data_IF_771151814500
#
_entry.id   IF_771151814500
#
_cell.length_a   1.000
_cell.length_b   1.000
_cell.length_c   1.000
_cell.angle_alpha   90.00
_cell.angle_beta   90.00
_cell.angle_gamma   90.00
#
_symmetry.space_group_name_H-M   'P 1'
#
loop_
_entity.id
_entity.type
_entity.pdbx_description
1 polymer ?
#
# COMPACT_ATOMS: atom_id res chain seq x y z
N UNK A 1 19.95 1.42 -0.27
CA UNK A 1 20.55 2.37 0.74
C UNK A 1 20.17 1.37 2.18
N UNK A 2 21.20 1.86 3.20
CA UNK A 2 21.73 1.56 4.44
C UNK A 2 21.59 2.72 5.36
N UNK A 3 20.41 2.51 5.97
CA UNK A 3 20.38 3.74 6.54
C UNK A 3 20.73 3.43 8.30
N UNK A 4 21.31 2.76 9.13
CA UNK A 4 21.73 1.75 10.11
C UNK A 4 21.50 0.75 9.61
N UNK A 5 21.04 -0.29 10.44
CA UNK A 5 20.94 -1.36 10.38
C UNK A 5 19.45 -2.04 9.12
N UNK A 6 19.36 -1.32 8.47
CA UNK A 6 17.52 -0.73 7.37
C UNK A 6 18.43 -0.84 6.70
N UNK A 7 17.96 -1.79 5.70
CA UNK A 7 18.27 -1.47 4.49
C UNK A 7 16.87 -1.40 3.32
N UNK A 8 16.78 -0.01 2.90
CA UNK A 8 15.96 0.87 2.31
C UNK A 8 15.83 0.99 0.30
N UNK A 9 15.04 0.22 0.20
CA UNK A 9 14.78 0.10 -1.36
C UNK A 9 13.99 1.08 -1.77
N UNK A 10 13.73 1.67 -2.83
CA UNK A 10 13.06 3.06 -3.21
C UNK A 10 11.95 2.00 -4.54
N UNK A 11 10.68 2.52 -4.23
CA UNK A 11 9.96 1.68 -5.25
C UNK A 11 9.52 2.63 -5.96
N UNK A 12 9.33 2.55 -7.28
CA UNK A 12 8.37 4.21 -7.56
C UNK A 12 6.93 3.47 -7.63
N UNK A 13 6.15 4.42 -7.01
CA UNK A 13 4.83 5.27 -6.77
C UNK A 13 4.18 5.16 -8.40
N UNK A 14 3.04 5.52 -8.18
CA UNK A 14 2.29 6.36 -8.96
C UNK A 14 1.31 7.58 -8.93
N UNK A 15 1.97 8.17 -7.77
CA UNK A 15 1.24 9.66 -7.46
C UNK A 15 2.67 10.34 -8.70
N UNK A 16 1.74 11.50 -8.80
CA UNK A 16 2.57 12.61 -10.01
C UNK A 16 3.07 13.36 -8.41
N UNK A 17 4.09 13.76 -8.80
CA UNK A 17 4.85 15.05 -8.16
C UNK A 17 4.42 16.45 -8.71
N UNK A 18 5.28 17.22 -8.26
CA UNK A 18 4.86 18.92 -8.55
C UNK A 18 5.43 19.14 -10.16
N UNK A 19 6.36 18.04 -10.61
CA UNK A 19 6.85 18.52 -11.90
C UNK A 19 6.61 16.97 -13.04
N UNK A 20 6.16 17.08 -14.18
CA UNK A 20 5.59 15.85 -15.21
C UNK A 20 6.73 14.69 -15.03
N UNK A 21 7.91 14.90 -14.92
CA UNK A 21 8.51 13.87 -14.52
C UNK A 21 8.86 12.90 -13.05
N UNK A 22 8.28 13.74 -12.11
CA UNK A 22 8.26 12.97 -10.40
C UNK A 22 7.21 12.34 -10.35
N UNK A 23 7.73 10.98 -9.62
CA UNK A 23 6.71 10.42 -8.91
C UNK A 23 7.00 9.90 -7.18
N UNK A 24 6.22 9.60 -7.01
CA UNK A 24 6.00 9.39 -5.32
C UNK A 24 7.19 8.23 -5.43
N UNK A 25 7.79 8.10 -3.75
CA UNK A 25 8.68 7.13 -3.94
C UNK A 25 8.24 6.57 -2.58
N UNK A 26 7.98 4.91 -2.99
CA UNK A 26 7.39 4.26 -1.85
C UNK A 26 8.61 3.39 -1.39
N UNK A 27 8.52 2.25 -0.51
CA UNK A 27 9.88 1.91 0.15
C UNK A 27 9.62 0.32 0.82
N UNK A 28 10.35 -0.39 -0.04
CA UNK A 28 10.53 -1.63 0.72
C UNK A 28 11.98 -1.52 1.62
N UNK A 29 12.03 -2.03 2.87
CA UNK A 29 12.29 -1.31 4.00
C UNK A 29 12.87 -3.22 4.46
N UNK A 30 13.95 -3.71 4.83
CA UNK A 30 14.58 -4.56 5.21
C UNK A 30 15.09 -4.78 6.86
N UNK A 31 14.10 -4.57 7.39
CA UNK A 31 14.52 -4.78 9.05
C UNK A 31 15.79 -5.90 9.26
N UNK A 32 16.52 -5.63 10.61
CA UNK A 32 17.47 -6.14 11.06
C UNK A 32 17.86 -7.78 10.98
N UNK A 33 16.29 -7.98 11.65
CA UNK A 33 15.77 -9.71 11.77
C UNK A 33 15.64 -10.19 10.57
N UNK A 34 15.61 -9.43 9.15
CA UNK A 34 15.51 -9.75 7.48
C UNK A 34 14.28 -10.11 7.63
N UNK A 35 13.14 -9.29 8.12
CA UNK A 35 11.52 -8.99 7.72
C UNK A 35 11.83 -7.84 6.77
N UNK A 36 10.19 -7.75 5.97
CA UNK A 36 10.40 -7.08 5.00
C UNK A 36 8.95 -5.74 5.33
N UNK A 37 8.96 -4.51 5.41
CA UNK A 37 7.85 -3.58 5.41
C UNK A 37 7.67 -2.97 3.64
N UNK A 38 7.03 -3.04 3.14
CA UNK A 38 6.46 -2.57 1.96
C UNK A 38 5.65 -1.23 2.74
N UNK A 39 6.52 -0.06 2.55
CA UNK A 39 5.57 1.13 3.09
C UNK A 39 5.18 2.14 1.63
N UNK A 40 3.87 2.29 1.32
CA UNK A 40 3.20 2.84 -0.31
C UNK A 40 2.47 3.77 0.35
N UNK A 41 2.82 5.09 0.41
CA UNK A 41 1.83 6.02 0.55
C UNK A 41 1.71 7.05 -0.69
N UNK A 42 0.65 7.74 -0.72
CA UNK A 42 0.35 8.55 -2.01
C UNK A 42 1.22 8.05 -3.70
N UNK A 43 0.33 6.74 -3.72
CA UNK A 43 0.16 6.26 -4.83
C UNK A 43 -0.90 6.00 -5.30
N UNK A 44 -1.29 5.96 -6.06
CA UNK A 44 -1.75 5.18 -7.37
C UNK A 44 -1.74 3.59 -7.23
N UNK A 45 -2.56 2.96 -8.18
CA UNK A 45 -2.06 1.53 -8.96
C UNK A 45 -0.94 1.34 -9.27
N UNK A 46 -0.29 0.72 -9.28
CA UNK A 46 1.19 0.49 -9.49
C UNK A 46 1.15 0.14 -10.51
N UNK A 47 2.30 0.94 -11.94
CA UNK A 47 2.63 0.37 -12.66
C UNK A 47 3.50 -0.80 -13.45
N UNK A 48 3.05 -1.40 -14.26
CA UNK A 48 3.48 -2.94 -14.85
C UNK A 48 4.97 -3.05 -14.31
N UNK A 49 6.05 -1.86 -14.83
CA UNK A 49 7.14 -2.19 -14.30
C UNK A 49 7.46 -2.24 -12.62
N UNK A 50 6.46 -1.13 -12.02
CA UNK A 50 6.55 -1.47 -10.36
C UNK A 50 6.33 -2.55 -9.79
N UNK A 51 5.55 -3.51 -10.46
CA UNK A 51 5.09 -5.09 -10.16
C UNK A 51 6.17 -5.97 -10.60
N UNK A 52 6.60 -5.34 -11.26
CA UNK A 52 8.08 -6.69 -11.75
C UNK A 52 9.04 -6.36 -10.83
N UNK A 53 9.21 -5.24 -11.17
CA UNK A 53 10.15 -4.87 -9.79
C UNK A 53 9.90 -5.02 -8.17
N UNK A 54 8.72 -5.13 -7.95
CA UNK A 54 8.58 -6.32 -6.80
C UNK A 54 8.42 -7.23 -6.63
N UNK A 55 8.61 -8.23 -7.62
CA UNK A 55 8.51 -9.64 -7.83
C UNK A 55 9.78 -10.21 -7.11
N UNK A 56 9.01 -10.95 -6.29
CA UNK A 56 9.62 -12.42 -4.97
C UNK A 56 9.99 -11.10 -3.93
N UNK A 57 9.40 -10.14 -3.65
CA UNK A 57 10.00 -8.94 -2.54
C UNK A 57 9.53 -9.37 -1.68
N UNK A 58 8.55 -10.51 -1.33
CA UNK A 58 8.27 -11.12 -0.20
C UNK A 58 7.79 -10.27 1.18
N UNK A 59 7.21 -9.06 1.31
CA UNK A 59 6.95 -8.52 2.24
C UNK A 59 5.94 -8.75 3.33
N UNK A 60 6.61 -9.18 4.71
CA UNK A 60 5.73 -9.82 5.19
C UNK A 60 4.66 -8.73 6.07
N UNK A 61 5.00 -7.20 5.88
CA UNK A 61 3.90 -6.58 6.37
C UNK A 61 3.80 -4.95 5.40
N UNK A 62 2.58 -4.72 5.11
CA UNK A 62 2.47 -3.56 4.15
C UNK A 62 1.53 -2.49 4.67
N UNK A 63 2.05 -1.66 4.58
CA UNK A 63 1.36 -0.17 5.17
C UNK A 63 1.29 0.90 3.55
N UNK A 64 -0.05 0.55 3.18
CA UNK A 64 -0.59 1.86 1.90
C UNK A 64 -1.70 2.58 2.10
N UNK A 65 -1.75 3.37 1.42
CA UNK A 65 -3.01 4.35 1.38
C UNK A 65 -4.39 3.71 0.85
N UNK A 66 -5.31 4.00 1.29
CA UNK A 66 -6.80 3.76 0.38
C UNK A 66 -7.72 5.30 0.62
N UNK A 67 -6.55 6.63 -0.09
CA UNK A 67 -7.48 7.81 0.25
C UNK A 67 -8.75 8.20 -0.19
N UNK A 68 -9.15 7.17 -1.50
CA UNK A 68 -10.47 7.34 -1.89
C UNK A 68 -11.72 6.46 -1.12
N UNK A 69 -10.99 5.54 -0.47
CA UNK A 69 -11.95 4.61 0.38
C UNK A 69 -13.14 4.03 -0.67
N UNK A 70 -14.44 4.14 -0.03
CA UNK A 70 -15.20 3.93 -1.18
C UNK A 70 -15.36 4.37 -1.76
N UNK A 71 -15.20 5.26 -2.78
CA UNK A 71 -15.30 6.01 -3.78
C UNK A 71 -14.51 5.66 -4.63
N UNK A 72 -15.19 5.45 -6.13
CA UNK A 72 -14.59 5.11 -7.10
C UNK A 72 -13.39 6.31 -7.55
N UNK A 73 -12.40 6.57 -8.01
CA UNK A 73 -11.74 8.17 -8.46
C UNK A 73 -12.07 7.88 -10.02
N UNK A 74 -12.60 8.88 -10.40
CA UNK A 74 -12.77 9.96 -11.96
C UNK A 74 -11.28 9.22 -12.44
N UNK A 75 -11.04 9.43 -12.98
CA UNK A 75 -9.70 9.15 -13.85
C UNK A 75 -8.76 10.43 -13.96
N UNK A 76 -8.72 11.86 -13.42
CA UNK A 76 -8.24 12.70 -13.29
C UNK A 76 -7.73 12.38 -11.68
N UNK A 77 -8.27 11.53 -10.67
CA UNK A 77 -8.06 10.96 -9.73
C UNK A 77 -7.11 9.99 -9.27
N UNK A 78 -6.74 9.07 -10.73
CA UNK A 78 -6.25 7.71 -10.47
C UNK A 78 -4.74 7.63 -9.53
N UNK A 79 -4.50 8.80 -9.26
CA UNK A 79 -3.03 8.43 -8.54
C UNK A 79 -3.55 8.33 -7.04
N UNK A 80 -4.29 7.83 -6.64
CA UNK A 80 -4.97 7.42 -5.20
C UNK A 80 -5.66 6.06 -5.36
N UNK A 81 -5.38 5.29 -4.28
CA UNK A 81 -6.18 4.00 -4.62
C UNK A 81 -7.78 4.08 -3.41
N UNK A 82 -8.56 3.39 -3.88
CA UNK A 82 -9.98 3.39 -3.32
C UNK A 82 -10.15 1.44 -3.08
N UNK A 83 -10.99 1.20 -2.23
CA UNK A 83 -10.90 -0.04 -2.22
C UNK A 83 -10.86 -0.90 -3.56
N UNK A 84 -11.62 -0.39 -4.19
CA UNK A 84 -11.59 -1.61 -5.68
C UNK A 84 -10.16 -1.45 -6.11
N UNK A 85 -9.17 -0.87 -6.18
CA UNK A 85 -7.86 -0.65 -6.73
C UNK A 85 -7.11 -1.30 -5.97
N UNK A 86 -7.69 -1.00 -4.27
CA UNK A 86 -6.76 -1.81 -3.63
C UNK A 86 -6.76 -3.48 -3.77
N UNK A 87 -7.95 -3.48 -3.95
CA UNK A 87 -8.06 -4.74 -4.03
C UNK A 87 -7.27 -5.67 -5.52
N UNK A 88 -7.39 -4.70 -6.48
CA UNK A 88 -6.70 -4.95 -7.89
C UNK A 88 -4.72 -5.13 -7.65
N UNK A 89 -4.77 -4.04 -6.37
CA UNK A 89 -3.08 -3.78 -7.18
C UNK A 89 -3.10 -5.29 -5.97
N UNK A 90 -3.58 -5.66 -4.57
CA UNK A 90 -3.42 -6.71 -3.78
C UNK A 90 -2.80 -8.30 -4.29
N UNK A 91 -4.18 -8.14 -5.06
CA UNK A 91 -3.90 -9.16 -5.88
C UNK A 91 -3.02 -9.57 -7.51
N UNK A 92 -2.34 -8.39 -7.15
CA UNK A 92 -1.57 -8.01 -8.51
C UNK A 92 0.23 -8.02 -7.65
N UNK A 93 0.45 -8.01 -6.36
CA UNK A 93 1.10 -8.22 -5.46
C UNK A 93 1.56 -9.90 -5.11
N UNK A 94 0.46 -10.16 -5.09
CA UNK A 94 0.48 -11.77 -4.65
C UNK A 94 0.69 -12.66 -6.15
N UNK A 95 0.45 -12.24 -7.15
CA UNK A 95 0.51 -12.74 -8.44
C UNK A 95 2.30 -12.96 -8.86
N UNK A 96 2.58 -11.44 -8.23
CA UNK A 96 3.96 -11.33 -8.18
C UNK A 96 5.06 -12.28 -6.90
N UNK A 97 4.42 -12.52 -6.05
CA UNK A 97 4.77 -13.03 -4.67
C UNK A 97 5.76 -12.27 -4.25
N UNK A 98 4.97 -10.35 -4.54
CA UNK A 98 5.62 -9.41 -3.47
C UNK A 98 5.09 -9.61 -2.18
N UNK A 99 4.43 -9.73 -2.17
CA UNK A 99 4.19 -10.26 -0.31
C UNK A 99 4.21 -11.51 0.50
N UNK A 100 4.14 -11.88 1.74
CA UNK A 100 4.36 -12.65 2.08
C UNK A 100 3.08 -13.55 2.51
N UNK A 101 2.79 -14.78 2.45
CA UNK A 101 1.47 -15.45 2.36
C UNK A 101 0.69 -14.69 4.19
N UNK A 102 -0.09 -14.36 4.48
CA UNK A 102 -0.75 -13.90 5.20
C UNK A 102 -0.33 -12.84 5.92
N UNK A 103 0.01 -11.96 5.02
CA UNK A 103 0.93 -10.39 5.16
C UNK A 103 -0.30 -9.51 5.68
N UNK A 104 -0.10 -9.02 6.58
CA UNK A 104 -0.59 -7.75 6.98
C UNK A 104 -0.45 -6.77 6.59
N UNK A 105 -2.41 -6.55 6.08
CA UNK A 105 -2.22 -4.60 5.41
C UNK A 105 -2.69 -3.79 5.96
N UNK A 106 -1.90 -2.31 6.30
CA UNK A 106 -2.13 -1.44 7.08
C UNK A 106 -2.91 -0.46 6.34
N UNK A 107 -3.64 0.50 6.11
CA UNK A 107 -4.74 0.95 5.10
C UNK A 107 -4.60 2.46 5.77
N UNK A 108 -3.64 3.46 5.80
CA UNK A 108 -4.04 4.71 6.15
C UNK A 108 -4.76 5.79 5.02
N UNK A 109 -3.79 7.25 5.05
CA UNK A 109 -3.82 8.40 4.33
C UNK A 109 -5.02 8.39 3.66
N UNK A 110 -6.29 8.45 4.49
CA UNK A 110 -8.01 8.31 3.97
C UNK A 110 -8.37 9.81 4.06
N UNK A 111 -8.85 10.10 2.95
CA UNK A 111 -9.41 11.27 2.81
C UNK A 111 -10.91 11.62 3.36
N UNK A 112 -10.85 12.29 4.38
CA UNK A 112 -12.11 12.02 5.62
C UNK A 112 -12.97 13.11 4.90
N UNK A 113 -12.74 13.94 4.03
CA UNK A 113 -13.71 14.99 3.71
C UNK A 113 -14.79 13.90 2.25
N UNK A 114 -14.49 12.65 1.86
CA UNK A 114 -15.01 12.33 1.35
C UNK A 114 -15.30 10.62 0.91
N UNK A 115 -14.68 10.20 1.97
CA UNK A 115 -14.29 8.52 2.57
C UNK A 115 -15.71 8.22 3.21
N UNK A 116 -16.29 6.90 3.43
CA UNK A 116 -16.53 6.15 4.65
C UNK A 116 -15.55 6.36 5.77
N UNK A 117 -16.72 6.50 7.47
CA UNK A 117 -15.76 7.27 8.50
C UNK A 117 -15.14 5.60 8.47
N UNK A 118 -14.33 5.57 9.35
CA UNK A 118 -13.54 4.57 9.56
C UNK A 118 -13.65 3.19 9.81
N UNK A 119 -15.11 3.23 10.91
CA UNK A 119 -15.62 1.87 11.12
C UNK A 119 -16.19 1.13 9.74
N UNK A 120 -16.49 2.23 8.94
CA UNK A 120 -17.36 1.64 7.61
C UNK A 120 -16.50 1.01 6.68
N UNK A 121 -15.28 1.65 6.30
CA UNK A 121 -14.41 1.14 5.93
C UNK A 121 -13.66 -0.01 5.98
N UNK A 122 -13.33 -0.09 7.50
CA UNK A 122 -12.82 -1.40 8.14
C UNK A 122 -14.17 -2.54 7.65
N UNK A 123 -15.76 -2.56 8.04
CA UNK A 123 -16.30 -3.27 7.36
C UNK A 123 -16.56 -3.93 5.92
N UNK A 124 -15.79 -2.43 5.17
CA UNK A 124 -16.11 -3.19 3.81
C UNK A 124 -14.53 -4.04 3.05
N UNK A 125 -13.50 -3.56 3.95
CA UNK A 125 -12.56 -4.22 4.15
C UNK A 125 -12.17 -5.68 4.27
N UNK A 126 -13.40 -5.97 5.41
CA UNK A 126 -13.94 -6.97 6.27
C UNK A 126 -14.40 -8.36 5.30
N UNK A 127 -15.18 -7.46 4.48
CA UNK A 127 -15.95 -8.52 3.65
C UNK A 127 -15.39 -9.16 2.23
N UNK A 128 -13.97 -8.04 1.96
CA UNK A 128 -13.59 -9.02 0.63
C UNK A 128 -12.50 -10.06 0.86
N UNK A 129 -12.76 -11.27 0.20
CA UNK A 129 -12.39 -12.49 0.64
C UNK A 129 -10.83 -11.96 -0.05
N UNK A 130 -9.95 -12.60 1.14
CA UNK A 130 -8.35 -12.98 0.28
C UNK A 130 -7.35 -13.50 1.57
N UNK A 131 -6.36 -13.41 1.32
CA UNK A 131 -5.39 -14.27 2.47
C UNK A 131 -4.54 -13.06 3.30
N UNK A 132 -4.71 -11.75 3.23
CA UNK A 132 -4.36 -10.91 3.54
C UNK A 132 -5.71 -10.31 4.70
N UNK A 133 -4.84 -10.10 5.95
CA UNK A 133 -5.86 -9.08 6.99
C UNK A 133 -5.47 -8.24 7.28
N UNK A 134 -6.79 -6.99 6.38
CA UNK A 134 -6.51 -5.45 6.01
C UNK A 134 -7.14 -4.94 7.73
N UNK A 135 -6.48 -3.86 8.00
CA UNK A 135 -6.74 -2.87 9.04
C UNK A 135 -6.51 -2.08 9.11
N UNK A 136 -8.00 -0.91 8.44
CA UNK A 136 -8.19 0.30 8.67
C UNK A 136 -6.84 1.51 9.96
N UNK A 137 -5.88 1.80 9.58
CA UNK A 137 -5.35 2.34 10.68
C UNK A 137 -5.38 3.53 11.50
N UNK A 138 -5.36 3.70 12.55
CA UNK A 138 -6.11 5.39 13.15
C UNK A 138 -4.29 5.54 14.43
N UNK A 139 -4.86 6.84 14.83
CA UNK A 139 -3.85 7.67 15.70
C UNK A 139 -3.48 6.98 16.91
N UNK A 140 -2.41 6.36 16.94
CA UNK A 140 -2.07 5.51 17.90
C UNK A 140 -1.94 3.77 18.09
N UNK A 141 -1.89 3.69 16.77
CA UNK A 141 -1.95 2.39 16.31
C UNK A 141 -0.25 2.04 16.67
N UNK A 142 -0.28 0.74 17.26
CA UNK A 142 1.30 0.43 17.63
C UNK A 142 1.08 -0.80 16.36
N UNK A 143 2.49 -0.93 15.71
CA UNK A 143 2.57 -2.23 14.77
C UNK A 143 3.79 -3.03 15.09
N UNK A 144 3.78 -4.06 15.64
CA UNK A 144 4.61 -4.76 16.10
C UNK A 144 5.30 -5.76 14.62
N UNK A 145 6.41 -5.65 14.61
CA UNK A 145 7.29 -6.26 13.21
C UNK A 145 7.92 -6.95 13.69
#
# INVERSE_FOLDING_TARGET
YEIGRYKVTPVRGNHRGNMPDEKSANYLIQLPDGKKLLYSLDTGLYSEETFEFLENAGADIWVTECTFGNLSPQEEWSAHLCVETLMEQTKRLDEKKALAPGCPVYVTHINHCHTAYHEKLQSLLDQTQGEHPFTVAYDGLHIEL
#
